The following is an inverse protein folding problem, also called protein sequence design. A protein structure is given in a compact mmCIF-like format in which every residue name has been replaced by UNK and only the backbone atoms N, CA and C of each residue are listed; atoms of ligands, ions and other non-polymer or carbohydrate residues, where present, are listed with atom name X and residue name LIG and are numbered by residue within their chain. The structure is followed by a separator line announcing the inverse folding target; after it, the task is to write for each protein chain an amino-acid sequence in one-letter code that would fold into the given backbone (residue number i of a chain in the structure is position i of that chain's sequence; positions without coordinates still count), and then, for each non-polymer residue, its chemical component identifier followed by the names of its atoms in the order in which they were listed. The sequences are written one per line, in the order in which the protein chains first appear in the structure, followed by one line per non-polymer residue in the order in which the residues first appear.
data_IF_739305759153
#
_entry.id   IF_739305759153
#
_cell.length_a   1.000
_cell.length_b   1.000
_cell.length_c   1.000
_cell.angle_alpha   90.00
_cell.angle_beta   90.00
_cell.angle_gamma   90.00
#
_symmetry.space_group_name_H-M   'P 1'
#
loop_
_entity.id
_entity.type
_entity.pdbx_description
1 polymer ?
#
# COMPACT_ATOMS: atom_id res chain seq x y z
N UNK A 1 44.20 8.64 -4.65
CA UNK A 1 44.42 8.47 -3.17
C UNK A 1 44.45 7.42 -2.39
N UNK A 2 45.38 6.92 -1.80
CA UNK A 2 45.90 5.92 -1.24
C UNK A 2 44.83 5.92 0.25
N UNK A 3 43.79 4.94 -0.05
CA UNK A 3 42.98 4.78 1.47
C UNK A 3 44.23 4.36 2.50
N UNK A 4 44.01 5.04 3.79
CA UNK A 4 44.41 5.03 5.22
C UNK A 4 44.35 3.17 5.53
N UNK A 5 45.40 2.44 6.00
CA UNK A 5 44.91 0.83 6.16
C UNK A 5 44.00 0.88 7.56
N UNK A 6 44.20 1.30 8.18
CA UNK A 6 43.23 1.72 9.71
C UNK A 6 41.99 2.48 8.93
N UNK A 7 41.18 2.79 8.20
CA UNK A 7 40.41 3.16 7.47
C UNK A 7 39.29 1.96 6.80
N UNK A 8 40.37 1.15 6.02
CA UNK A 8 40.01 -0.20 5.48
C UNK A 8 39.64 -1.21 7.05
N UNK A 9 40.50 -1.35 7.65
CA UNK A 9 40.34 -2.43 8.64
C UNK A 9 38.57 -1.81 9.81
N UNK A 10 38.84 -0.86 9.90
CA UNK A 10 37.83 -0.42 10.70
C UNK A 10 36.10 -0.13 9.79
N UNK A 11 36.28 -0.36 8.27
CA UNK A 11 34.99 -0.50 7.54
C UNK A 11 34.68 -2.16 7.48
N UNK A 12 36.36 -2.73 7.28
CA UNK A 12 35.72 -4.35 7.45
C UNK A 12 35.26 -4.84 8.80
N UNK A 13 35.68 -4.61 9.93
CA UNK A 13 35.24 -5.10 11.25
C UNK A 13 33.80 -4.86 11.17
N UNK A 14 33.09 -3.13 11.30
CA UNK A 14 32.28 -2.61 11.19
C UNK A 14 31.03 -3.82 9.66
N UNK A 15 31.61 -3.86 8.21
CA UNK A 15 30.80 -4.59 7.94
C UNK A 15 30.42 -5.96 8.43
N UNK A 16 31.46 -7.16 8.94
CA UNK A 16 31.17 -8.18 9.82
C UNK A 16 30.46 -8.29 11.17
N UNK A 17 30.57 -7.00 11.19
CA UNK A 17 29.71 -6.88 12.60
C UNK A 17 28.05 -6.70 12.54
N UNK A 18 28.02 -6.28 11.70
CA UNK A 18 26.86 -6.11 10.58
C UNK A 18 26.04 -7.38 10.52
N UNK A 19 27.11 -8.12 9.49
CA UNK A 19 26.74 -9.18 8.68
C UNK A 19 26.36 -10.63 9.39
N UNK A 20 27.06 -10.26 10.89
CA UNK A 20 27.00 -11.12 12.52
C UNK A 20 25.62 -11.27 12.55
N UNK A 21 25.01 -9.47 13.33
CA UNK A 21 24.08 -9.36 13.41
C UNK A 21 22.65 -9.58 12.60
N UNK A 22 23.04 -9.98 11.50
CA UNK A 22 22.04 -9.92 10.24
C UNK A 22 21.84 -11.30 9.93
N UNK A 23 23.04 -12.05 10.32
CA UNK A 23 22.51 -13.72 10.58
C UNK A 23 21.95 -13.62 11.64
N UNK A 24 22.34 -13.58 12.83
CA UNK A 24 21.22 -13.83 13.87
C UNK A 24 19.99 -13.39 14.27
N UNK A 25 19.40 -12.55 13.61
CA UNK A 25 18.40 -11.29 13.26
C UNK A 25 17.52 -12.99 12.04
N UNK A 26 17.70 -13.18 10.72
CA UNK A 26 17.73 -14.27 10.31
C UNK A 26 17.35 -15.24 10.57
N UNK A 27 18.44 -16.14 11.57
CA UNK A 27 18.23 -17.45 12.36
C UNK A 27 17.38 -17.54 13.09
N UNK A 28 16.67 -16.01 14.07
CA UNK A 28 15.47 -16.18 14.85
C UNK A 28 14.08 -15.73 14.18
N UNK A 29 14.18 -15.61 12.76
CA UNK A 29 12.69 -15.06 12.19
C UNK A 29 12.49 -16.62 11.52
N UNK A 30 11.38 -17.35 12.17
CA UNK A 30 10.74 -18.20 12.37
C UNK A 30 9.51 -18.20 11.78
N UNK A 31 8.59 -17.14 12.08
CA UNK A 31 7.17 -17.23 11.47
C UNK A 31 7.33 -16.69 9.68
N UNK A 32 6.52 -17.87 9.85
CA UNK A 32 5.69 -17.52 8.20
C UNK A 32 4.19 -16.99 8.24
N UNK A 33 3.84 -15.69 8.05
CA UNK A 33 2.49 -15.01 7.92
C UNK A 33 1.74 -14.10 6.70
N UNK A 34 1.05 -13.99 6.40
CA UNK A 34 0.65 -12.60 5.63
C UNK A 34 0.93 -11.66 6.29
N UNK A 35 1.36 -10.44 5.65
CA UNK A 35 1.44 -9.05 6.40
C UNK A 35 0.81 -8.09 5.99
N UNK A 36 0.35 -7.50 6.71
CA UNK A 36 -0.59 -6.47 6.19
C UNK A 36 0.66 -5.01 7.22
N UNK A 37 0.15 -4.51 5.75
CA UNK A 37 1.25 -3.47 5.49
C UNK A 37 0.35 -2.10 5.19
N UNK A 38 1.23 -0.83 6.28
CA UNK A 38 -0.05 0.14 5.61
C UNK A 38 0.99 1.61 5.21
N UNK A 39 0.85 1.55 4.42
CA UNK A 39 1.95 3.15 3.61
C UNK A 39 1.02 4.30 3.87
N UNK A 40 1.40 5.03 4.43
CA UNK A 40 0.43 6.37 4.96
C UNK A 40 1.24 7.77 4.84
N UNK A 41 1.35 9.22 5.45
CA UNK A 41 1.92 10.38 5.24
C UNK A 41 1.00 10.96 4.11
N UNK A 42 1.90 12.26 4.04
CA UNK A 42 1.31 13.40 3.12
C UNK A 42 2.51 13.16 1.86
N UNK A 43 3.38 12.50 2.06
CA UNK A 43 4.41 12.38 0.84
C UNK A 43 3.95 11.48 -0.42
N UNK A 44 4.60 11.49 -1.49
CA UNK A 44 4.40 10.86 -2.53
C UNK A 44 4.54 9.58 -2.47
N UNK A 45 4.12 8.46 -3.63
CA UNK A 45 4.92 7.40 -3.47
C UNK A 45 3.81 6.16 -2.88
N UNK A 46 3.13 6.55 -2.30
CA UNK A 46 2.05 5.35 -1.69
C UNK A 46 1.61 4.02 -2.14
N UNK A 47 0.58 4.85 -3.23
CA UNK A 47 0.27 3.77 -4.80
C UNK A 47 1.07 3.22 -5.03
N UNK A 48 2.32 4.21 -5.65
CA UNK A 48 3.17 3.57 -6.32
C UNK A 48 3.97 2.40 -5.87
N UNK A 49 3.93 2.49 -4.21
CA UNK A 49 4.81 1.19 -3.72
C UNK A 49 4.02 0.14 -3.55
N UNK A 50 2.50 0.37 -3.34
CA UNK A 50 1.65 -1.06 -3.26
C UNK A 50 1.42 -1.10 -4.69
N UNK A 51 1.60 -0.81 -5.52
CA UNK A 51 1.56 -1.22 -7.36
C UNK A 51 3.32 -2.06 -7.46
N UNK A 52 3.89 -1.68 -6.59
CA UNK A 52 5.09 -2.35 -6.55
C UNK A 52 5.45 -3.60 -6.57
N UNK A 53 4.84 -3.44 -4.96
CA UNK A 53 4.93 -5.14 -4.20
C UNK A 53 3.64 -6.15 -5.05
N UNK A 54 2.56 -4.91 -5.82
CA UNK A 54 1.36 -5.91 -6.84
C UNK A 54 2.48 -7.13 -7.77
N UNK A 55 3.18 -5.87 -8.65
CA UNK A 55 4.11 -6.53 -9.74
C UNK A 55 5.23 -7.17 -8.96
N UNK A 56 5.56 -7.52 -8.02
CA UNK A 56 6.62 -8.36 -7.26
C UNK A 56 5.60 -9.68 -7.24
N UNK A 57 4.47 -9.33 -6.27
CA UNK A 57 3.44 -10.95 -5.90
C UNK A 57 3.46 -11.64 -7.77
N UNK A 58 2.93 -10.78 -8.70
CA UNK A 58 2.73 -11.11 -9.79
C UNK A 58 3.98 -12.07 -10.59
N UNK A 59 5.09 -11.18 -9.83
CA UNK A 59 6.55 -11.63 -10.92
C UNK A 59 6.78 -12.80 -9.97
N UNK A 60 5.99 -13.53 -9.21
CA UNK A 60 6.08 -14.79 -8.16
C UNK A 60 5.01 -16.09 -8.70
N UNK A 61 3.78 -15.35 -9.30
CA UNK A 61 2.74 -16.02 -9.96
C UNK A 61 1.39 -16.17 -9.15
N UNK A 62 1.99 -15.26 -7.80
CA UNK A 62 0.47 -14.75 -7.15
C UNK A 62 -0.57 -14.24 -7.72
N UNK A 63 -1.80 -14.69 -7.14
CA UNK A 63 -3.07 -14.15 -7.60
C UNK A 63 -3.28 -12.45 -6.89
N UNK A 64 -3.71 -11.69 -7.38
CA UNK A 64 -3.80 -10.38 -6.70
C UNK A 64 -5.02 -9.84 -6.50
N UNK A 65 -5.44 -9.26 -5.61
CA UNK A 65 -6.82 -8.45 -5.49
C UNK A 65 -6.49 -6.73 -5.52
N UNK A 66 -7.01 -5.74 -6.04
CA UNK A 66 -6.87 -4.49 -5.81
C UNK A 66 -8.35 -3.96 -5.71
N UNK A 67 -8.14 -3.21 -5.00
CA UNK A 67 -9.44 -2.38 -4.62
C UNK A 67 -9.18 -0.68 -4.67
N UNK A 68 -9.77 0.09 -5.80
CA UNK A 68 -9.30 1.46 -5.51
C UNK A 68 -10.28 2.33 -4.57
N UNK A 69 -10.32 2.60 -3.95
CA UNK A 69 -11.33 3.71 -3.11
C UNK A 69 -11.44 5.26 -3.51
N UNK A 70 -10.76 5.97 -4.07
CA UNK A 70 -10.60 6.88 -4.83
C UNK A 70 -10.43 6.97 -6.22
N UNK A 71 -11.24 7.01 -7.23
CA UNK A 71 -10.81 7.72 -8.44
C UNK A 71 -10.59 9.14 -8.50
N UNK A 72 -9.22 9.24 -9.48
CA UNK A 72 -9.21 10.66 -9.52
C UNK A 72 -9.76 10.74 -10.99
N UNK A 73 -10.08 11.95 -11.75
CA UNK A 73 -10.72 12.00 -12.84
C UNK A 73 -10.27 11.51 -14.11
N UNK A 74 -9.16 10.60 -13.69
CA UNK A 74 -8.31 10.09 -15.47
C UNK A 74 -7.92 8.97 -14.69
N UNK A 75 -7.80 7.97 -15.46
CA UNK A 75 -7.17 6.36 -14.88
C UNK A 75 -5.79 6.60 -15.12
N UNK A 76 -5.24 6.02 -14.44
CA UNK A 76 -3.78 6.18 -13.71
C UNK A 76 -3.05 5.19 -14.82
N UNK A 77 -1.40 5.04 -14.75
CA UNK A 77 -0.87 4.18 -16.13
C UNK A 77 -0.94 3.16 -15.10
N UNK A 78 -1.07 3.21 -13.73
CA UNK A 78 -1.26 1.62 -13.21
C UNK A 78 -2.50 0.87 -13.77
N UNK A 79 -3.55 1.68 -13.37
CA UNK A 79 -5.00 0.83 -13.95
C UNK A 79 -4.55 0.25 -15.21
N UNK A 80 -4.25 1.21 -16.72
CA UNK A 80 -4.17 0.38 -17.50
C UNK A 80 -3.18 -0.50 -17.76
N UNK A 81 -2.60 -0.64 -16.67
CA UNK A 81 -1.45 -1.62 -17.24
C UNK A 81 -1.54 -2.58 -16.43
N UNK A 82 -1.85 -2.82 -15.28
CA UNK A 82 -2.59 -3.91 -14.41
C UNK A 82 -4.43 -5.06 -14.50
N UNK A 83 -5.03 -4.06 -14.93
CA UNK A 83 -6.45 -4.45 -15.39
C UNK A 83 -6.72 -5.56 -15.94
N UNK A 84 -5.79 -6.23 -17.07
CA UNK A 84 -6.21 -6.76 -18.29
C UNK A 84 -4.82 -8.03 -17.78
N UNK A 85 -4.23 -8.41 -16.34
CA UNK A 85 -3.26 -8.54 -16.32
C UNK A 85 -3.83 -10.52 -16.09
N UNK A 86 -3.08 -11.26 -16.12
CA UNK A 86 -3.67 -12.97 -16.12
C UNK A 86 -3.07 -12.89 -14.52
N UNK A 87 -4.40 -13.04 -13.70
CA UNK A 87 -4.51 -13.05 -11.98
C UNK A 87 -4.39 -12.14 -11.42
N UNK A 88 -5.12 -10.86 -11.96
CA UNK A 88 -5.28 -9.57 -11.25
C UNK A 88 -6.59 -9.20 -11.43
N UNK A 89 -7.31 -8.92 -10.42
CA UNK A 89 -8.82 -9.01 -10.02
C UNK A 89 -9.19 -7.51 -9.71
N UNK A 90 -9.31 -6.37 -10.75
CA UNK A 90 -8.63 -4.63 -10.30
C UNK A 90 -10.44 -4.26 -10.41
N UNK A 91 -11.02 -3.83 -9.07
CA UNK A 91 -11.65 -3.00 -8.83
C UNK A 91 -11.57 -1.56 -8.40
N UNK A 92 -12.40 -0.44 -9.52
CA UNK A 92 -12.37 0.81 -9.07
C UNK A 92 -13.84 1.39 -8.33
N UNK A 93 -13.77 1.71 -7.28
CA UNK A 93 -15.00 2.72 -6.95
C UNK A 93 -15.20 3.68 -7.58
N UNK A 94 -16.95 3.18 -7.73
CA UNK A 94 -17.87 4.24 -8.69
C UNK A 94 -17.18 5.32 -9.90
N UNK A 95 -18.27 5.62 -10.92
CA UNK A 95 -17.75 6.64 -11.20
C UNK A 95 -18.02 7.93 -10.89
N UNK A 96 -16.77 8.59 -11.03
CA UNK A 96 -16.17 10.48 -10.70
C UNK A 96 -15.83 11.06 -9.71
N UNK A 97 -15.60 11.96 -9.14
CA UNK A 97 -14.83 12.61 -8.03
C UNK A 97 -15.82 12.43 -6.50
N UNK A 98 -15.14 11.79 -5.79
CA UNK A 98 -16.24 11.95 -4.54
C UNK A 98 -16.16 13.09 -4.19
N UNK A 99 -15.09 14.52 -4.62
CA UNK A 99 -15.10 15.70 -3.62
C UNK A 99 -15.95 16.76 -4.85
N UNK A 100 -16.18 15.91 -5.91
CA UNK A 100 -17.38 17.23 -6.72
C UNK A 100 -18.74 16.84 -6.44
N UNK A 101 -19.09 15.30 -5.75
CA UNK A 101 -20.11 15.32 -5.62
C UNK A 101 -20.79 15.54 -4.24
N UNK A 102 -21.02 16.24 -3.58
CA UNK A 102 -21.98 17.00 -2.34
C UNK A 102 -22.51 15.76 -1.83
N UNK A 103 -22.63 14.72 -2.53
CA UNK A 103 -23.75 13.78 -1.57
C UNK A 103 -23.26 12.78 -1.05
N UNK A 104 -23.20 13.10 0.20
CA UNK A 104 -22.32 12.17 1.15
C UNK A 104 -23.07 10.91 0.92
N UNK A 105 -24.43 11.09 0.80
CA UNK A 105 -24.92 9.24 1.02
C UNK A 105 -24.56 8.55 -0.12
N UNK A 106 -24.39 8.88 -1.66
CA UNK A 106 -23.42 8.45 -2.46
C UNK A 106 -22.69 7.96 -2.76
N UNK A 107 -21.35 8.96 -2.24
CA UNK A 107 -19.86 8.76 -1.88
C UNK A 107 -19.79 7.44 -0.59
N UNK A 108 -20.94 7.52 0.58
CA UNK A 108 -20.57 6.23 1.71
C UNK A 108 -21.62 4.85 1.03
N UNK A 109 -22.19 4.93 0.36
CA UNK A 109 -23.32 4.01 -0.82
C UNK A 109 -22.10 3.03 -1.62
N UNK A 110 -21.09 4.35 -2.39
CA UNK A 110 -20.21 3.57 -3.43
C UNK A 110 -18.63 3.04 -2.36
N UNK A 111 -18.36 3.73 -1.56
CA UNK A 111 -17.38 3.31 -0.34
C UNK A 111 -17.92 1.79 -0.06
N UNK A 112 -18.77 1.86 0.54
CA UNK A 112 -19.40 0.70 1.04
C UNK A 112 -19.60 -0.80 -0.10
N UNK A 113 -19.78 -0.47 -1.13
CA UNK A 113 -19.67 -1.38 -2.28
C UNK A 113 -18.67 -2.30 -2.56
N UNK A 114 -17.52 -0.91 -2.68
CA UNK A 114 -16.22 -1.11 -3.08
C UNK A 114 -16.29 -2.09 -1.71
N UNK A 115 -15.77 -1.63 -0.21
CA UNK A 115 -15.79 -2.44 0.50
C UNK A 115 -16.14 -3.97 0.73
N UNK A 116 -17.52 -4.14 0.04
CA UNK A 116 -17.96 -5.74 0.41
C UNK A 116 -17.29 -6.19 -1.25
N UNK A 117 -16.18 -6.14 -1.88
CA UNK A 117 -15.43 -6.23 -2.91
C UNK A 117 -14.55 -6.78 -2.33
N UNK A 118 -13.70 -5.62 -1.30
CA UNK A 118 -12.45 -5.98 -0.72
C UNK A 118 -12.20 -6.91 0.40
N UNK A 119 -13.81 -7.32 0.99
CA UNK A 119 -14.50 -7.74 2.24
C UNK A 119 -14.09 -9.65 1.57
N UNK A 120 -14.95 -9.71 0.32
CA UNK A 120 -14.92 -10.68 -0.14
C UNK A 120 -13.55 -11.15 -0.74
N UNK A 121 -12.67 -10.44 -1.15
CA UNK A 121 -11.41 -11.04 -1.42
C UNK A 121 -10.47 -11.15 -0.15
N UNK A 122 -10.33 -10.50 0.62
CA UNK A 122 -10.08 -10.57 1.78
C UNK A 122 -10.25 -12.44 3.00
N UNK A 123 -11.47 -12.70 2.55
CA UNK A 123 -11.86 -13.75 2.94
C UNK A 123 -11.59 -14.78 1.93
N UNK A 124 -11.58 -14.88 0.86
CA UNK A 124 -10.75 -15.77 0.26
C UNK A 124 -9.32 -15.93 0.03
N UNK A 125 -9.35 -17.18 0.07
CA UNK A 125 -7.57 -17.77 0.16
C UNK A 125 -6.94 -18.15 -0.99
N UNK A 126 -8.00 -18.11 -2.25
CA UNK A 126 -7.23 -17.90 -3.60
C UNK A 126 -6.23 -16.64 -3.93
N UNK A 127 -6.31 -15.79 -3.02
CA UNK A 127 -5.65 -14.23 -3.19
C UNK A 127 -4.62 -14.32 -2.37
N UNK A 128 -3.17 -14.17 -2.70
CA UNK A 128 -1.96 -13.88 -1.80
C UNK A 128 -2.12 -12.50 -1.54
N UNK A 129 -2.33 -11.47 -2.16
CA UNK A 129 -1.84 -10.33 -2.23
C UNK A 129 -3.19 -9.74 -2.51
N UNK A 130 -3.65 -8.43 -1.41
CA UNK A 130 -4.84 -7.48 -1.56
C UNK A 130 -4.52 -6.23 -1.47
N UNK A 131 -4.53 -5.37 -2.42
CA UNK A 131 -4.12 -4.01 -2.26
C UNK A 131 -5.56 -3.02 -2.34
N UNK A 132 -5.61 -2.28 -1.19
CA UNK A 132 -6.74 -1.44 -0.78
C UNK A 132 -6.14 0.23 -0.85
N UNK A 133 -6.26 0.47 -2.10
CA UNK A 133 -5.64 1.47 -2.66
C UNK A 133 -6.61 2.87 -2.03
N UNK A 134 -5.74 3.75 -1.65
CA UNK A 134 -6.37 5.31 -0.61
C UNK A 134 -7.29 4.93 -0.04
N UNK A 135 -7.71 3.77 0.86
CA UNK A 135 -8.26 3.24 1.57
C UNK A 135 -8.31 4.32 2.69
N UNK A 136 -7.68 4.44 3.31
CA UNK A 136 -7.19 6.10 4.56
C UNK A 136 -7.78 6.57 4.14
N UNK A 137 -8.03 7.21 3.18
CA UNK A 137 -8.69 8.38 2.77
C UNK A 137 -10.46 8.36 3.17
N UNK A 138 -10.98 7.05 2.56
CA UNK A 138 -12.62 6.70 2.64
C UNK A 138 -12.56 6.29 4.19
N UNK A 139 -12.03 5.84 5.17
CA UNK A 139 -11.43 5.77 6.45
C UNK A 139 -11.62 7.53 7.31
N UNK A 140 -10.97 8.09 6.74
CA UNK A 140 -10.98 9.44 7.08
C UNK A 140 -12.04 10.11 6.95
N UNK A 141 -12.94 10.02 6.18
CA UNK A 141 -14.31 10.50 5.67
C UNK A 141 -15.61 9.71 6.49
N UNK A 142 -15.35 9.14 7.34
CA UNK A 142 -15.65 8.23 7.76
C UNK A 142 -16.97 7.47 7.07
N UNK A 143 -16.63 7.16 5.47
CA UNK A 143 -17.58 6.56 4.15
C UNK A 143 -17.44 4.86 4.70
N UNK A 144 -16.76 4.38 5.51
CA UNK A 144 -16.82 3.16 5.88
C UNK A 144 -16.33 2.51 7.00
N UNK A 145 -17.46 1.63 7.98
CA UNK A 145 -16.61 1.58 9.14
C UNK A 145 -15.82 1.08 9.86
N UNK A 146 -14.70 1.57 10.50
CA UNK A 146 -13.58 1.29 10.91
C UNK A 146 -13.43 -0.19 11.40
N UNK A 147 -14.32 -0.23 12.38
CA UNK A 147 -14.68 -1.87 13.62
C UNK A 147 -14.57 -2.74 12.33
N UNK A 148 -15.32 -2.72 11.13
CA UNK A 148 -15.77 -3.62 10.15
C UNK A 148 -14.20 -4.11 9.52
N UNK A 149 -13.96 -2.80 9.28
CA UNK A 149 -12.58 -2.86 7.90
C UNK A 149 -11.41 -3.69 8.95
N UNK A 150 -11.21 -3.54 10.29
CA UNK A 150 -10.01 -4.04 10.93
C UNK A 150 -10.36 -5.25 11.61
N UNK A 151 -11.74 -6.10 11.47
CA UNK A 151 -12.23 -7.08 11.65
C UNK A 151 -11.63 -7.97 10.37
N UNK A 152 -12.12 -7.38 9.40
CA UNK A 152 -11.45 -7.99 7.83
C UNK A 152 -10.24 -8.52 7.87
N UNK A 153 -10.15 -7.22 8.15
CA UNK A 153 -8.39 -7.40 8.13
C UNK A 153 -8.06 -8.33 8.75
N UNK A 154 -7.86 -8.52 9.95
CA UNK A 154 -7.69 -9.40 11.22
C UNK A 154 -7.48 -10.73 10.82
N UNK A 155 -8.94 -10.78 10.34
CA UNK A 155 -9.16 -12.47 10.11
C UNK A 155 -8.86 -12.83 8.88
N UNK A 156 -8.32 -12.19 7.70
CA UNK A 156 -8.14 -13.08 6.26
C UNK A 156 -7.40 -14.29 6.68
N UNK A 157 -6.84 -14.95 5.71
CA UNK A 157 -6.30 -16.00 5.91
C UNK A 157 -5.09 -15.76 6.12
N UNK A 158 -4.00 -16.81 6.60
CA UNK A 158 -3.08 -16.80 7.82
C UNK A 158 -1.87 -16.30 6.94
N UNK A 159 -1.35 -16.64 5.48
CA UNK A 159 -0.52 -16.03 4.79
C UNK A 159 -1.00 -15.43 3.55
N UNK A 160 -2.30 -14.56 3.26
CA UNK A 160 -2.73 -13.74 2.73
C UNK A 160 -2.26 -12.40 3.06
N UNK A 161 -1.32 -11.44 2.12
CA UNK A 161 -0.54 -10.42 2.26
C UNK A 161 -1.92 -9.45 1.89
N UNK A 162 -1.91 -8.15 3.05
CA UNK A 162 -2.49 -6.80 2.49
C UNK A 162 -1.92 -5.73 2.37
N UNK A 163 -2.10 -4.60 1.84
CA UNK A 163 -1.36 -3.41 1.37
C UNK A 163 -2.34 -2.90 1.39
N UNK A 164 -2.12 -1.40 2.07
CA UNK A 164 -3.53 -0.69 2.77
C UNK A 164 -2.63 0.93 2.00
N UNK A 165 -3.03 1.58 1.54
CA UNK A 165 -2.51 3.11 0.79
C UNK A 165 -3.34 4.18 1.68
N UNK A 166 -2.83 5.45 1.30
CA UNK A 166 -3.87 6.69 1.51
C UNK A 166 -3.22 7.61 3.07
N UNK A 167 -3.39 8.97 2.73
CA UNK A 167 -2.73 9.64 4.19
C UNK A 167 -3.89 9.72 4.64
N UNK A 168 -3.22 9.61 6.25
CA UNK A 168 -3.97 9.87 7.29
C UNK A 168 -4.89 8.32 7.91
N UNK A 169 -4.07 7.51 7.55
CA UNK A 169 -4.20 5.92 8.58
C UNK A 169 -4.79 6.41 9.85
N UNK A 170 -6.09 5.88 10.30
CA UNK A 170 -6.33 5.56 11.48
C UNK A 170 -5.21 4.90 12.60
N UNK A 171 -5.29 5.38 13.23
CA UNK A 171 -4.63 4.90 14.80
C UNK A 171 -4.49 3.34 15.46
N UNK A 172 -5.76 2.92 15.07
CA UNK A 172 -6.74 1.58 15.22
C UNK A 172 -5.51 0.56 13.88
N UNK A 173 -5.75 1.20 12.75
CA UNK A 173 -5.34 0.89 11.69
C UNK A 173 -3.53 0.07 11.76
N UNK A 174 -2.85 1.79 12.22
CA UNK A 174 -1.58 1.97 12.83
C UNK A 174 -0.93 0.28 13.73
N UNK A 175 -1.88 0.46 14.52
CA UNK A 175 -1.55 -0.68 15.42
C UNK A 175 -1.83 -2.24 15.39
N UNK A 176 -2.43 -2.34 13.89
CA UNK A 176 -3.43 -3.83 13.68
C UNK A 176 -1.92 -4.17 12.60
N UNK A 177 -1.08 -3.40 11.76
CA UNK A 177 -0.56 -3.26 10.70
C UNK A 177 0.96 -4.47 11.13
N UNK A 178 1.59 -5.30 10.51
CA UNK A 178 2.89 -5.66 10.87
C UNK A 178 3.75 -4.82 10.52
N UNK A 179 3.51 -3.56 9.01
CA UNK A 179 4.18 -3.16 8.90
C UNK A 179 4.03 -1.56 8.59
N UNK A 180 4.43 -0.74 9.19
CA UNK A 180 3.90 0.76 8.75
C UNK A 180 4.74 1.99 8.03
N UNK A 181 4.77 2.42 7.02
CA UNK A 181 5.81 3.43 6.23
C UNK A 181 4.83 4.51 6.33
N UNK A 182 5.52 5.67 7.23
CA UNK A 182 5.44 7.17 6.64
C UNK A 182 5.95 7.89 5.70
N UNK A 183 5.02 7.69 4.67
CA UNK A 183 5.93 8.70 3.41
C UNK A 183 6.03 10.57 3.48
N UNK A 184 6.95 11.55 3.97
CA UNK A 184 7.17 12.87 3.82
C UNK A 184 7.84 13.36 2.80
N UNK A 185 7.06 14.77 3.19
CA UNK A 185 7.42 15.45 1.98
C UNK A 185 8.39 16.48 2.50
N UNK A 186 9.81 16.07 1.52
CA UNK A 186 10.89 16.74 1.78
C UNK A 186 10.77 17.89 1.04
N UNK A 187 10.48 17.81 -0.74
CA UNK A 187 9.89 18.86 -1.80
C UNK A 187 8.54 18.47 -2.47
N UNK A 188 8.58 19.05 -2.75
CA UNK A 188 7.48 19.26 -3.75
C UNK A 188 7.18 19.47 -4.91
N UNK A 189 7.42 19.63 -6.36
CA UNK A 189 7.39 20.08 -7.41
C UNK A 189 5.89 21.05 -7.90
N UNK A 190 5.36 20.10 -7.46
CA UNK A 190 3.37 21.10 -7.58
C UNK A 190 3.43 22.49 -6.72
N UNK A 191 4.17 21.76 -5.31
CA UNK A 191 3.60 23.21 -4.31
C UNK A 191 4.49 24.37 -4.71
N UNK A 192 6.05 23.04 -4.71
CA UNK A 192 7.31 24.11 -4.40
C UNK A 192 7.76 24.92 -5.75
N UNK A 193 7.32 24.51 -6.43
CA UNK A 193 7.49 24.90 -7.78
C UNK A 193 6.89 25.52 -9.25
N UNK A 194 5.76 24.89 -8.90
CA UNK A 194 3.99 25.27 -9.56
C UNK A 194 3.86 23.88 -11.37
N UNK A 195 4.93 23.22 -10.53
CA UNK A 195 4.78 22.32 -12.09
C UNK A 195 3.34 21.35 -11.71
N UNK A 196 3.04 21.28 -12.76
CA UNK A 196 1.71 20.70 -12.96
C UNK A 196 2.00 19.04 -13.10
N UNK A 197 1.21 18.23 -13.03
CA UNK A 197 0.76 16.82 -13.00
C UNK A 197 1.99 16.35 -14.07
N UNK A 198 2.38 15.61 -14.33
CA UNK A 198 2.80 14.60 -15.38
C UNK A 198 2.81 13.23 -15.81
N UNK A 199 2.81 13.12 -16.82
CA UNK A 199 2.46 11.73 -17.17
C UNK A 199 3.75 10.67 -16.87
N UNK A 200 3.58 9.88 -16.89
CA UNK A 200 4.17 8.60 -16.56
C UNK A 200 5.15 8.88 -14.63
N UNK A 201 4.58 9.66 -14.09
CA UNK A 201 4.99 10.09 -12.62
C UNK A 201 3.86 10.57 -11.49
N UNK A 202 2.73 10.84 -12.06
CA UNK A 202 1.71 11.05 -11.15
C UNK A 202 0.41 11.04 -11.73
N UNK A 203 0.74 10.81 -13.36
CA UNK A 203 -0.73 10.44 -14.20
C UNK A 203 -0.36 8.81 -14.43
#
# INVERSE_FOLDING_TARGET
MRQDPKSQERHAWRMAKKQEIMRERIANADKEQGILLVLTGPGKGKSSSGFGMLARALGHGMKVGVVQFIKGAFSTGEEAFFRDLPNVDYHVMGEGYTWDTQDRERDVAAANAAWDIAANMLQDDSYDLVLLDELNIALRYEYIDLDRVLDDLQNRPAMQHAVVTGRYAPKELIELADTVTEMKVVKHAFKDQGVKAQKGVEL
#
